data_IF_473091280936
#
_entry.id   IF_473091280936
#
_cell.length_a   1.000
_cell.length_b   1.000
_cell.length_c   1.000
_cell.angle_alpha   90.00
_cell.angle_beta   90.00
_cell.angle_gamma   90.00
#
_symmetry.space_group_name_H-M   'P 1'
#
loop_
_entity.id
_entity.type
_entity.pdbx_description
1 polymer ?
#
# COMPACT_ATOMS: atom_id res chain seq x y z
N UNK A 1 -15.44 -10.42 13.58
CA UNK A 1 -14.89 -10.15 12.14
C UNK A 1 -14.48 -11.00 11.33
N UNK A 2 -13.81 -12.40 11.44
CA UNK A 2 -13.56 -12.86 10.14
C UNK A 2 -14.37 -13.32 8.97
N UNK A 3 -15.57 -13.20 8.96
CA UNK A 3 -16.73 -13.23 8.14
C UNK A 3 -16.87 -12.39 6.88
N UNK A 4 -16.17 -10.81 7.64
CA UNK A 4 -15.95 -9.72 6.04
C UNK A 4 -14.90 -9.99 5.53
N UNK A 5 -13.69 -10.45 6.25
CA UNK A 5 -12.66 -10.45 5.59
C UNK A 5 -12.41 -11.73 4.43
N UNK A 6 -13.63 -12.99 4.57
CA UNK A 6 -13.38 -14.36 3.86
C UNK A 6 -14.43 -13.68 2.52
N UNK A 7 -15.48 -12.70 3.04
CA UNK A 7 -16.42 -12.09 1.49
C UNK A 7 -15.96 -11.11 0.81
N UNK A 8 -15.22 -10.56 1.42
CA UNK A 8 -13.90 -9.83 0.49
C UNK A 8 -12.98 -10.88 -0.13
N UNK A 9 -12.31 -11.78 0.53
CA UNK A 9 -11.20 -12.47 0.18
C UNK A 9 -12.28 -13.50 -1.15
N UNK A 10 -13.62 -13.85 -1.22
CA UNK A 10 -14.16 -14.98 -2.30
C UNK A 10 -14.45 -13.94 -3.15
N UNK A 11 -15.34 -12.54 -3.02
CA UNK A 11 -15.31 -11.70 -4.32
C UNK A 11 -14.03 -11.22 -4.62
N UNK A 12 -12.79 -11.02 -4.02
CA UNK A 12 -11.52 -10.99 -4.88
C UNK A 12 -11.04 -12.12 -5.86
N UNK A 13 -11.27 -13.32 -5.16
CA UNK A 13 -10.73 -14.53 -5.67
C UNK A 13 -12.00 -14.88 -7.06
N UNK A 14 -13.19 -14.40 -6.82
CA UNK A 14 -14.41 -14.76 -8.24
C UNK A 14 -14.04 -13.19 -9.17
N UNK A 15 -13.37 -11.85 -8.74
CA UNK A 15 -12.66 -11.14 -9.82
C UNK A 15 -12.48 -11.90 -11.26
N UNK A 16 -13.29 -11.49 -12.28
CA UNK A 16 -12.23 -12.21 -13.20
C UNK A 16 -10.85 -11.26 -13.67
N UNK A 17 -9.82 -11.82 -13.31
CA UNK A 17 -8.79 -11.19 -14.16
C UNK A 17 -8.91 -10.73 -15.21
N UNK A 18 -9.24 -9.72 -15.83
CA UNK A 18 -9.45 -8.97 -16.91
C UNK A 18 -7.65 -8.45 -16.90
N UNK A 19 -6.77 -8.70 -17.69
CA UNK A 19 -5.88 -8.40 -18.01
C UNK A 19 -5.20 -6.73 -17.71
N UNK A 20 -5.05 -6.22 -16.72
CA UNK A 20 -5.23 -5.16 -15.94
C UNK A 20 -4.17 -4.32 -16.79
N UNK A 21 -4.14 -3.40 -17.72
CA UNK A 21 -3.24 -2.35 -18.38
C UNK A 21 -2.59 -1.80 -17.60
N UNK A 22 -1.33 -2.19 -17.37
CA UNK A 22 -0.79 -1.28 -16.22
C UNK A 22 0.00 -0.10 -17.24
N UNK A 23 -0.52 0.99 -16.19
CA UNK A 23 -0.25 2.58 -16.88
C UNK A 23 0.48 3.17 -16.17
N UNK A 24 1.41 2.56 -15.10
CA UNK A 24 2.36 2.99 -14.61
C UNK A 24 3.77 2.88 -15.33
N UNK A 25 4.76 3.47 -15.97
CA UNK A 25 6.08 3.69 -16.36
C UNK A 25 6.74 2.69 -16.10
N UNK A 26 6.55 1.77 -15.53
CA UNK A 26 7.83 0.52 -14.85
C UNK A 26 6.87 -0.33 -14.73
N UNK A 27 7.50 -1.99 -14.47
CA UNK A 27 6.71 -3.30 -14.02
C UNK A 27 6.67 -3.23 -12.50
N UNK A 28 5.11 -3.43 -12.21
CA UNK A 28 5.27 -3.66 -10.97
C UNK A 28 5.93 -5.01 -10.33
N UNK A 29 5.35 -6.35 -11.21
CA UNK A 29 5.89 -7.12 -11.11
C UNK A 29 7.49 -7.60 -10.97
N UNK A 30 8.15 -6.92 -11.63
CA UNK A 30 9.49 -6.56 -11.52
C UNK A 30 10.14 -5.98 -10.45
N UNK A 31 9.37 -4.66 -10.34
CA UNK A 31 9.74 -4.02 -8.85
C UNK A 31 9.35 -5.07 -7.28
N UNK A 32 8.45 -6.15 -7.92
CA UNK A 32 8.06 -6.67 -6.91
C UNK A 32 8.83 -7.77 -6.38
N UNK A 33 9.89 -8.63 -7.34
CA UNK A 33 10.79 -9.24 -7.75
C UNK A 33 12.07 -8.58 -7.07
N UNK A 34 12.61 -7.95 -7.81
CA UNK A 34 13.68 -7.39 -7.01
C UNK A 34 13.71 -7.24 -5.90
N UNK A 35 12.13 -6.02 -4.89
CA UNK A 35 12.56 -5.94 -4.06
C UNK A 35 12.31 -7.32 -3.27
N UNK A 36 11.70 -8.42 -3.21
CA UNK A 36 11.46 -9.39 -2.80
C UNK A 36 12.75 -10.26 -2.73
N UNK A 37 13.91 -10.34 -3.92
CA UNK A 37 15.09 -10.92 -4.14
C UNK A 37 16.12 -10.15 -3.16
N UNK A 38 16.13 -8.81 -2.80
CA UNK A 38 17.06 -7.75 -2.45
C UNK A 38 16.63 -7.91 -0.40
N UNK A 39 15.50 -8.01 -0.11
CA UNK A 39 14.81 -7.55 0.85
C UNK A 39 14.39 -8.06 1.77
N UNK A 40 14.07 -9.38 0.93
CA UNK A 40 12.75 -10.21 1.69
C UNK A 40 13.14 -11.74 1.56
N UNK A 41 14.30 -13.08 1.02
CA UNK A 41 14.71 -13.76 0.32
C UNK A 41 13.74 -14.67 1.80
N UNK A 42 13.84 -14.51 2.70
CA UNK A 42 13.36 -14.90 3.98
C UNK A 42 11.87 -15.19 3.98
N UNK A 43 11.59 -14.35 3.13
CA UNK A 43 9.92 -14.82 2.91
C UNK A 43 9.31 -15.80 1.97
N UNK A 44 9.03 -17.19 2.38
CA UNK A 44 9.13 -18.41 1.67
C UNK A 44 7.91 -18.44 0.38
N UNK A 45 6.50 -17.63 1.06
CA UNK A 45 5.90 -17.80 -0.30
C UNK A 45 6.13 -16.75 -1.38
N UNK A 46 5.53 -17.76 -2.57
CA UNK A 46 5.33 -17.45 -4.12
C UNK A 46 4.63 -15.89 -4.33
N UNK A 47 4.95 -14.94 -4.49
CA UNK A 47 4.49 -13.44 -4.33
C UNK A 47 4.36 -12.90 -5.58
N UNK A 48 2.73 -13.07 -5.94
CA UNK A 48 2.27 -11.79 -7.00
C UNK A 48 1.80 -10.64 -6.57
N UNK A 49 1.90 -9.94 -7.91
CA UNK A 49 0.99 -8.18 -7.28
C UNK A 49 -0.02 -8.30 -8.96
N UNK A 50 -1.15 -7.35 -8.64
CA UNK A 50 -1.80 -6.94 -9.62
C UNK A 50 -2.82 -5.33 -8.70
N UNK A 51 -3.32 -4.81 -9.59
CA UNK A 51 -4.56 -3.67 -9.73
C UNK A 51 -5.30 -4.31 -9.74
N UNK A 52 -6.18 -3.92 -8.63
CA UNK A 52 -7.92 -4.05 -8.29
C UNK A 52 -8.31 -3.29 -7.93
N UNK A 53 -9.98 -2.73 -8.25
CA UNK A 53 -10.59 -1.79 -7.54
C UNK A 53 -10.64 -2.67 -5.71
N UNK A 54 -10.01 -2.11 -4.98
CA UNK A 54 -10.49 -2.39 -3.60
C UNK A 54 -11.16 -1.26 -2.36
N UNK A 55 -11.14 -1.58 -1.43
CA UNK A 55 -12.01 -0.69 -0.65
C UNK A 55 -10.36 0.24 0.17
N UNK A 56 -9.64 -0.73 -0.19
CA UNK A 56 -8.07 0.13 1.02
C UNK A 56 -7.03 0.16 -0.33
N UNK A 57 -6.19 1.49 0.39
CA UNK A 57 -5.01 1.23 -0.98
C UNK A 57 -4.32 0.37 -1.43
N UNK A 58 -4.23 -0.96 -0.30
CA UNK A 58 -3.46 -1.96 -0.54
C UNK A 58 -3.60 -2.94 0.00
N UNK A 59 -3.53 -4.36 0.23
CA UNK A 59 -3.68 -5.29 1.14
C UNK A 59 -2.37 -6.55 0.08
N UNK A 60 -2.28 -7.29 1.18
CA UNK A 60 -1.90 -8.84 1.19
C UNK A 60 -2.86 -9.85 1.61
N UNK A 61 -2.93 -10.90 0.63
CA UNK A 61 -3.99 -11.95 1.00
C UNK A 61 -2.99 -13.18 0.59
N UNK A 62 -2.51 -14.31 1.83
CA UNK A 62 -1.80 -15.58 2.06
C UNK A 62 -3.21 -16.53 1.97
N UNK A 63 -2.77 -17.47 1.13
CA UNK A 63 -3.46 -19.17 0.77
C UNK A 63 -2.59 -20.19 0.99
N UNK A 64 -2.04 -20.78 1.58
CA UNK A 64 -1.15 -21.92 1.47
C UNK A 64 0.31 -21.14 1.64
N UNK A 65 1.56 -21.65 0.72
CA UNK A 65 2.49 -21.19 0.34
C UNK A 65 2.57 -19.52 -0.69
N UNK A 66 0.81 -19.19 -1.18
CA UNK A 66 1.06 -18.25 -2.39
C UNK A 66 0.71 -16.86 -1.44
N UNK A 67 0.60 -15.90 -1.61
CA UNK A 67 0.45 -14.97 -1.58
C UNK A 67 0.08 -13.80 -2.79
N UNK A 68 -0.75 -12.78 -2.58
CA UNK A 68 -1.00 -12.18 -3.43
C UNK A 68 -0.97 -10.44 -3.10
N UNK A 69 -0.34 -10.04 -3.58
CA UNK A 69 -0.89 -8.22 -2.79
C UNK A 69 -1.29 -7.50 -4.10
N UNK A 70 -2.34 -7.24 -3.93
CA UNK A 70 -3.57 -6.16 -3.81
C UNK A 70 -3.35 -4.95 -3.87
N UNK A 71 -2.90 -3.58 -5.14
CA UNK A 71 -3.21 -2.73 -5.10
C UNK A 71 -4.58 -1.90 -5.57
N UNK A 72 -4.26 -0.95 -5.05
CA UNK A 72 -6.13 -0.02 -5.70
C UNK A 72 -5.37 0.22 -7.36
N UNK A 73 -6.94 0.57 -7.86
CA UNK A 73 -6.86 0.87 -9.26
C UNK A 73 -6.22 2.45 -9.68
N UNK A 74 -6.76 3.31 -8.20
CA UNK A 74 -6.01 4.57 -8.27
C UNK A 74 -4.35 4.47 -8.35
N UNK A 75 -3.89 3.82 -7.93
CA UNK A 75 -2.52 4.10 -8.31
C UNK A 75 -1.61 3.37 -9.78
N UNK A 76 -2.71 2.91 -10.13
CA UNK A 76 -2.52 2.24 -11.77
C UNK A 76 -2.22 3.81 -12.61
N UNK A 77 -2.00 4.69 -12.42
CA UNK A 77 -1.74 5.74 -13.31
C UNK A 77 -0.08 6.07 -14.09
N UNK A 78 -0.04 6.82 -14.90
CA UNK A 78 1.32 7.53 -15.34
C UNK A 78 2.53 8.03 -14.14
N UNK A 79 1.57 8.72 -13.91
CA UNK A 79 1.87 10.22 -12.92
C UNK A 79 2.11 9.46 -11.54
N UNK A 80 1.87 8.01 -11.12
CA UNK A 80 2.42 7.61 -10.02
C UNK A 80 3.49 7.03 -9.99
N UNK A 81 4.27 7.68 -8.81
CA UNK A 81 5.93 7.61 -8.73
C UNK A 81 6.45 6.05 -8.32
N UNK A 82 7.51 5.72 -8.62
CA UNK A 82 8.00 4.35 -8.65
C UNK A 82 8.04 4.16 -7.00
N UNK A 83 8.54 5.33 -6.20
CA UNK A 83 8.64 5.65 -4.74
C UNK A 83 7.44 4.89 -4.07
N UNK A 84 6.47 5.37 -4.30
CA UNK A 84 5.02 4.68 -4.36
C UNK A 84 4.89 3.22 -3.92
N UNK A 85 4.93 2.58 -5.49
CA UNK A 85 4.71 1.38 -5.41
C UNK A 85 5.70 0.27 -4.91
N UNK A 86 6.96 1.52 -4.73
CA UNK A 86 8.49 0.27 -4.14
C UNK A 86 7.81 0.67 -2.11
N UNK A 87 6.90 1.33 -1.62
CA UNK A 87 7.13 1.63 -0.48
C UNK A 87 5.54 0.83 -0.28
N UNK A 88 4.66 0.53 -1.11
CA UNK A 88 3.54 -0.21 -0.74
C UNK A 88 3.90 -1.84 -0.90
N UNK A 89 4.81 -2.23 -2.33
CA UNK A 89 5.74 -3.69 -2.33
C UNK A 89 6.24 -3.96 -1.02
N UNK A 90 7.34 -3.32 -0.34
CA UNK A 90 7.69 -3.30 1.06
C UNK A 90 6.91 -3.38 2.35
N UNK A 91 5.97 -2.61 2.15
CA UNK A 91 4.62 -2.55 3.13
C UNK A 91 4.19 -4.14 3.21
N UNK A 92 3.25 -4.72 2.09
CA UNK A 92 2.66 -5.80 2.07
C UNK A 92 3.49 -7.19 2.18
N UNK A 93 4.66 -6.53 1.60
CA UNK A 93 5.73 -7.91 1.87
C UNK A 93 6.46 -8.02 3.42
N UNK A 94 6.09 -7.11 4.19
CA UNK A 94 6.10 -7.03 5.50
C UNK A 94 5.48 -7.93 6.45
N UNK A 95 4.04 -7.45 6.11
CA UNK A 95 2.75 -7.95 6.56
C UNK A 95 3.01 -10.03 6.25
N UNK A 96 3.92 -10.57 5.12
CA UNK A 96 4.09 -11.38 5.33
C UNK A 96 5.51 -12.10 6.33
N UNK A 97 6.47 -11.38 6.71
CA UNK A 97 7.17 -11.24 7.63
C UNK A 97 7.34 -11.19 9.05
N UNK A 98 5.97 -9.77 9.30
CA UNK A 98 5.70 -9.85 10.78
C UNK A 98 4.59 -9.54 10.37
N UNK A 99 3.70 -11.21 11.24
CA UNK A 99 2.31 -10.86 11.50
C UNK A 99 1.89 -10.20 12.25
N UNK A 100 0.58 -10.04 12.10
CA UNK A 100 -0.73 -9.52 13.25
C UNK A 100 -0.77 -9.95 14.35
N UNK A 101 -0.61 -9.32 15.25
CA UNK A 101 -0.52 -9.78 17.25
C UNK A 101 -1.89 -9.57 17.71
N UNK A 102 -2.39 -9.82 18.42
CA UNK A 102 -3.27 -9.62 19.31
C UNK A 102 -3.47 -9.15 20.75
N UNK A 103 -3.48 -8.38 21.20
CA UNK A 103 -2.95 -7.68 21.91
C UNK A 103 -4.57 -7.25 22.34
N UNK A 104 -4.80 -7.40 24.05
CA UNK A 104 -6.08 -6.96 24.71
C UNK A 104 -7.49 -7.66 24.06
N UNK A 105 -7.78 -8.67 23.12
CA UNK A 105 -8.89 -8.96 22.40
C UNK A 105 -8.87 -7.80 21.13
N UNK A 106 -7.85 -7.16 20.37
CA UNK A 106 -7.81 -6.18 19.04
C UNK A 106 -6.43 -7.08 18.97
N UNK A 107 -6.64 -7.04 17.39
CA UNK A 107 -5.64 -7.39 16.22
C UNK A 107 -4.87 -6.26 16.07
N UNK A 108 -3.95 -5.94 16.31
CA UNK A 108 -2.67 -5.23 15.71
C UNK A 108 -2.23 -5.69 14.43
N UNK A 109 -2.31 -4.85 13.34
CA UNK A 109 -1.72 -5.11 12.32
C UNK A 109 -0.54 -4.73 12.28
N UNK A 110 -0.41 -3.50 12.47
CA UNK A 110 1.01 -2.99 12.68
C UNK A 110 1.58 -2.85 13.92
N UNK A 111 2.05 -3.75 14.40
CA UNK A 111 2.75 -3.28 15.90
C UNK A 111 4.09 -2.73 15.77
N UNK A 112 4.51 -2.42 16.81
CA UNK A 112 5.54 -1.33 16.68
C UNK A 112 7.34 -1.99 15.99
N UNK A 113 7.22 -2.97 15.95
CA UNK A 113 8.61 -3.87 15.29
C UNK A 113 7.91 -3.82 13.70
N UNK A 114 6.78 -3.10 13.32
CA UNK A 114 6.72 -3.44 12.06
C UNK A 114 6.88 -2.12 11.35
N UNK A 115 6.43 -0.96 12.49
CA UNK A 115 6.55 0.19 11.92
C UNK A 115 8.56 1.05 12.04
N UNK A 116 9.16 -0.01 12.88
CA UNK A 116 10.64 0.32 12.99
C UNK A 116 11.17 -0.43 12.04
N UNK A 117 10.81 -1.93 11.09
CA UNK A 117 11.19 -2.61 10.13
C UNK A 117 11.04 -1.85 9.08
N UNK A 118 9.63 -1.35 8.81
CA UNK A 118 9.18 -0.01 7.75
C UNK A 118 10.38 0.94 7.39
N UNK A 119 10.65 1.48 8.45
CA UNK A 119 11.48 2.75 8.38
C UNK A 119 12.59 2.10 8.31
N UNK A 120 13.20 1.15 8.25
CA UNK A 120 14.50 0.65 8.14
C UNK A 120 15.05 0.00 6.68
N UNK A 121 14.27 0.15 5.86
CA UNK A 121 14.09 -0.90 4.77
C UNK A 121 13.35 0.19 3.66
N UNK A 122 12.84 1.36 3.69
CA UNK A 122 12.11 2.24 3.30
C UNK A 122 12.53 3.36 3.25
N UNK A 123 14.15 3.84 3.08
CA UNK A 123 14.38 4.91 2.89
C UNK A 123 13.60 6.04 1.99
N UNK A 124 12.89 5.59 0.97
CA UNK A 124 12.16 6.52 0.11
C UNK A 124 10.25 6.99 0.83
N UNK A 125 10.16 6.02 2.04
CA UNK A 125 9.36 6.25 3.04
C UNK A 125 8.46 7.65 3.16
N UNK A 126 8.92 8.67 3.77
CA UNK A 126 8.60 9.97 3.72
C UNK A 126 8.26 10.63 2.44
N UNK A 127 8.92 10.57 1.57
CA UNK A 127 8.51 10.80 -0.01
C UNK A 127 7.22 10.54 -0.51
N UNK A 128 7.58 9.00 -0.54
CA UNK A 128 5.84 7.85 -0.72
C UNK A 128 4.87 8.85 -0.40
N UNK A 129 4.58 8.54 0.92
CA UNK A 129 3.62 9.09 1.75
C UNK A 129 3.41 10.58 1.58
N UNK A 130 4.52 11.63 1.36
CA UNK A 130 4.28 12.70 1.35
C UNK A 130 3.19 12.88 -0.31
N UNK A 131 3.74 12.55 -1.34
CA UNK A 131 3.09 12.01 -2.33
C UNK A 131 1.47 11.58 -3.09
N UNK A 132 1.39 11.05 -1.82
CA UNK A 132 0.49 9.50 -1.62
C UNK A 132 -0.81 11.15 -1.06
N UNK A 133 -0.87 11.45 -0.09
CA UNK A 133 -1.74 12.51 0.97
C UNK A 133 -1.43 14.07 -0.05
N UNK A 134 -0.68 14.51 -0.54
CA UNK A 134 -0.90 15.84 -0.99
C UNK A 134 -1.61 16.24 -2.52
N UNK A 135 -1.40 14.87 -3.35
CA UNK A 135 -2.14 14.58 -4.64
C UNK A 135 -3.57 13.47 -4.52
N UNK A 136 -3.38 12.95 -3.34
CA UNK A 136 -4.69 11.59 -3.44
C UNK A 136 -5.57 11.88 -2.02
N UNK A 137 -5.11 13.31 -1.19
CA UNK A 137 -6.08 12.75 0.13
C UNK A 137 -6.99 13.12 -0.03
N UNK A 138 -7.88 14.40 -1.17
CA UNK A 138 -9.41 14.12 -1.22
C UNK A 138 -10.23 13.03 -1.88
N UNK A 139 -9.69 11.36 -2.17
CA UNK A 139 -10.25 10.13 -2.41
C UNK A 139 -9.86 9.42 -1.72
N UNK A 140 -8.94 9.81 -0.33
CA UNK A 140 -8.64 8.84 0.98
C UNK A 140 -8.91 9.37 2.14
N UNK A 141 -9.30 8.17 2.57
CA UNK A 141 -10.16 8.35 4.36
C UNK A 141 -9.55 7.37 5.20
N UNK A 142 -8.61 7.94 6.07
CA UNK A 142 -7.63 7.02 7.29
C UNK A 142 -9.00 6.28 8.24
N UNK A 143 -8.65 5.30 8.53
CA UNK A 143 -9.53 4.80 9.57
C UNK A 143 -8.47 3.90 10.24
N UNK A 144 -8.38 4.88 10.93
CA UNK A 144 -7.26 4.20 12.94
C UNK A 144 -7.54 3.23 13.32
N UNK A 145 -8.69 3.06 13.83
CA UNK A 145 -9.41 2.19 14.43
C UNK A 145 -8.82 0.33 13.75
N UNK A 146 -8.53 0.52 12.77
CA UNK A 146 -8.71 -0.48 11.61
C UNK A 146 -6.84 -0.34 10.64
N UNK A 147 -6.59 0.30 11.59
CA UNK A 147 -4.85 0.39 11.24
C UNK A 147 -5.23 0.39 9.44
N UNK A 148 -5.78 1.34 8.40
CA UNK A 148 -6.23 0.95 6.96
C UNK A 148 -6.43 2.59 6.60
N UNK A 149 -5.91 2.79 5.36
CA UNK A 149 -6.72 3.93 4.34
C UNK A 149 -7.60 3.22 3.39
N UNK A 150 -8.98 3.67 3.69
CA UNK A 150 -10.30 3.35 2.85
C UNK A 150 -9.83 4.24 1.42
N UNK A 151 -9.78 3.84 0.08
CA UNK A 151 -10.15 4.60 -1.24
C UNK A 151 -12.04 4.85 -0.87
N UNK A 152 -12.30 6.11 -1.50
CA UNK A 152 -13.81 6.99 -1.55
C UNK A 152 -13.96 6.10 -3.09
N UNK A 153 -15.13 6.33 -3.15
CA UNK A 153 -15.89 6.15 -4.63
C UNK A 153 -15.05 6.91 -5.60
N UNK A 154 -14.83 8.33 -5.56
CA UNK A 154 -14.54 9.43 -6.25
C UNK A 154 -13.25 9.51 -6.67
N UNK A 155 -12.86 8.10 -6.74
CA UNK A 155 -11.36 7.92 -6.74
C UNK A 155 -11.00 8.43 -8.19
N UNK A 156 -11.74 8.07 -8.95
CA UNK A 156 -11.45 8.25 -10.54
C UNK A 156 -11.49 9.92 -11.16
N UNK A 157 -11.84 10.92 -10.55
CA UNK A 157 -11.86 12.23 -10.85
C UNK A 157 -10.80 12.75 -9.53
N UNK A 158 -9.86 12.22 -9.18
CA UNK A 158 -8.55 12.84 -8.49
C UNK A 158 -7.78 12.89 -9.67
N UNK A 159 -7.87 12.23 -10.58
CA UNK A 159 -6.55 12.63 -12.07
C UNK A 159 -7.03 13.73 -12.46
N UNK A 160 -7.98 14.60 -12.69
CA UNK A 160 -8.60 15.42 -13.51
C UNK A 160 -7.22 16.73 -13.64
N UNK A 161 -6.65 16.77 -12.68
CA UNK A 161 -5.87 17.54 -12.41
C UNK A 161 -4.00 17.30 -12.58
N UNK A 162 -3.28 18.14 -13.19
CA UNK A 162 -1.57 17.23 -12.84
C UNK A 162 -1.33 17.14 -11.23
N UNK A 163 -0.37 15.68 -11.35
CA UNK A 163 0.02 15.62 -9.76
C UNK A 163 1.20 16.36 -9.23
N UNK A 164 1.93 16.76 -8.51
CA UNK A 164 3.11 16.89 -8.19
C UNK A 164 4.55 16.05 -8.12
N UNK A 165 5.32 16.24 -8.42
CA UNK A 165 6.52 15.37 -8.54
C UNK A 165 6.73 14.70 -7.08
N UNK A 166 7.12 14.16 -6.66
CA UNK A 166 7.67 13.59 -4.93
C UNK A 166 8.94 14.05 -4.43
N UNK A 167 9.76 14.73 -5.36
CA UNK A 167 10.46 15.79 -4.86
C UNK A 167 9.89 17.21 -4.41
N UNK A 168 9.08 17.63 -5.02
CA UNK A 168 8.46 18.98 -4.76
C UNK A 168 7.05 18.24 -3.34
N UNK A 169 6.48 17.02 -3.43
CA UNK A 169 5.43 16.79 -2.13
C UNK A 169 6.83 16.70 -0.86
N UNK A 170 8.48 16.28 -1.23
CA UNK A 170 8.59 16.26 -0.72
C UNK A 170 9.02 17.11 0.57
N UNK A 171 9.47 18.35 -0.36
CA UNK A 171 10.05 20.11 -0.10
C UNK A 171 8.94 20.37 1.13
N UNK A 172 7.27 20.34 0.33
CA UNK A 172 5.91 20.77 0.78
C UNK A 172 6.32 19.98 2.28
N UNK A 173 6.48 18.37 2.41
CA UNK A 173 5.93 18.17 3.61
C UNK A 173 7.70 18.42 4.58
N UNK A 174 8.29 18.67 4.33
CA UNK A 174 9.59 18.85 5.24
C UNK A 174 9.02 20.72 5.95
N UNK A 175 8.82 21.11 4.80
CA UNK A 175 7.88 22.92 5.42
C UNK A 175 6.95 22.77 6.00
N UNK A 176 6.57 21.77 6.59
CA UNK A 176 5.23 21.56 7.25
C UNK A 176 4.11 22.94 6.67
N UNK A 177 3.76 22.96 5.38
CA UNK A 177 3.33 22.99 4.28
C UNK A 177 2.01 21.91 4.13
N UNK A 178 2.01 20.73 4.86
CA UNK A 178 1.14 19.75 4.71
C UNK A 178 1.77 18.60 5.87
N UNK A 179 0.75 18.72 6.96
CA UNK A 179 0.48 17.49 7.81
C UNK A 179 0.11 16.21 7.74
N UNK A 180 0.88 15.30 7.56
CA UNK A 180 0.89 14.05 7.29
C UNK A 180 0.60 13.59 8.63
N UNK A 181 0.33 12.12 8.16
CA UNK A 181 0.25 10.92 9.23
C UNK A 181 1.42 11.41 10.14
N UNK A 182 1.11 11.24 11.92
CA UNK A 182 2.29 11.40 12.80
C UNK A 182 3.31 10.45 12.50
N UNK A 183 4.73 11.19 12.47
CA UNK A 183 5.80 10.15 12.33
C UNK A 183 6.15 9.50 13.50
N UNK A 184 5.34 9.17 14.53
CA UNK A 184 5.16 8.46 15.47
C UNK A 184 4.20 6.79 15.23
N UNK A 185 3.62 6.63 13.81
CA UNK A 185 3.29 6.12 13.27
C UNK A 185 1.62 5.25 13.52
N UNK A 186 1.09 6.23 14.07
CA UNK A 186 0.01 6.04 14.34
C UNK A 186 -1.00 6.63 12.63
N UNK A 187 -1.56 5.79 12.70
CA UNK A 187 -2.90 5.94 11.58
C UNK A 187 -4.46 5.69 12.32
#
# INVERSE_FOLDING_TARGET
MLLTSIKEAQKLANARVQPNLCFVPFSITDTLAEIKAALFSDVSHQVSIQFVSLGSLACVYRHGDQARIYIHQLLNHHETPFEVISLICKHELLHLRIPSVEKEGKWLHHPPEFWKAEKAICPERNKAWAWIWINLVACLKTRPRLERIDVLPVWKEVWSEPKKDAETCQKLWIRGEFSGPDEEGGW
#
